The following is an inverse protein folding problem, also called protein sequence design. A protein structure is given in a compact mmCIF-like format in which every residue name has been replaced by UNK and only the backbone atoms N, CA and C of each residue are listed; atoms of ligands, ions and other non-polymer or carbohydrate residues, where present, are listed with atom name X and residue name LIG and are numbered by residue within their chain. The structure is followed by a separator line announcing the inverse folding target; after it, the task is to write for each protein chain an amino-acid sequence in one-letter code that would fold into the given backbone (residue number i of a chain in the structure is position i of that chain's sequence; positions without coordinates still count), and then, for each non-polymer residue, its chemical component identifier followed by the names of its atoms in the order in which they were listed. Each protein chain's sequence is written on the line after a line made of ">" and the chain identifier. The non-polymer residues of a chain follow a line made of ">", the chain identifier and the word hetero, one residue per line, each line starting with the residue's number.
data_IF_976472742004
#
_entry.id   IF_976472742004
#
_cell.length_a   1.000
_cell.length_b   1.000
_cell.length_c   1.000
_cell.angle_alpha   90.00
_cell.angle_beta   90.00
_cell.angle_gamma   90.00
#
_symmetry.space_group_name_H-M   'P 1'
#
loop_
_entity.id
_entity.type
_entity.pdbx_description
1 polymer ?
#
# COMPACT_ATOMS: atom_id res chain seq x y z
N UNK A 1 -16.05 -5.69 25.74
CA UNK A 1 -17.74 -5.08 25.18
C UNK A 1 -17.32 -3.73 25.55
N UNK A 2 -17.50 -2.73 24.07
CA UNK A 2 -17.76 -1.78 23.92
C UNK A 2 -19.77 -1.68 23.72
N UNK A 3 -20.08 -1.03 24.95
CA UNK A 3 -21.31 -0.44 24.73
C UNK A 3 -21.73 0.85 23.63
N UNK A 4 -22.84 0.79 22.56
CA UNK A 4 -22.38 1.67 21.87
C UNK A 4 -23.55 2.56 22.39
N UNK A 5 -23.09 3.84 22.99
CA UNK A 5 -24.45 4.46 23.17
C UNK A 5 -24.80 5.62 22.14
N UNK A 6 -26.01 5.54 22.28
CA UNK A 6 -27.13 6.57 21.40
C UNK A 6 -27.19 7.79 21.64
N UNK A 7 -25.84 8.80 20.89
CA UNK A 7 -25.82 9.98 21.23
C UNK A 7 -27.00 11.01 19.81
N UNK A 8 -27.74 11.45 20.02
CA UNK A 8 -27.94 12.38 19.13
C UNK A 8 -27.64 13.36 18.42
N UNK A 9 -28.06 13.51 17.39
CA UNK A 9 -27.63 14.06 16.18
C UNK A 9 -27.07 15.38 16.74
N UNK A 10 -25.72 15.60 16.06
CA UNK A 10 -25.36 17.34 15.66
C UNK A 10 -24.37 16.84 14.57
N UNK A 11 -24.63 17.85 13.75
CA UNK A 11 -24.34 17.69 12.08
C UNK A 11 -22.81 18.24 12.55
N UNK A 12 -22.08 17.30 11.52
CA UNK A 12 -20.50 17.28 11.17
C UNK A 12 -20.30 18.97 10.84
N UNK A 13 -19.17 19.50 11.16
CA UNK A 13 -19.45 20.58 10.35
C UNK A 13 -18.44 20.58 9.44
N UNK A 14 -19.16 20.93 8.45
CA UNK A 14 -18.34 21.35 6.99
C UNK A 14 -16.70 22.04 6.76
N UNK A 15 -15.89 21.05 6.21
CA UNK A 15 -14.84 21.61 6.38
C UNK A 15 -14.73 21.59 4.68
N UNK A 16 -14.83 23.00 3.95
CA UNK A 16 -14.59 23.24 2.61
C UNK A 16 -13.27 22.92 2.12
N UNK A 17 -12.28 22.11 1.62
CA UNK A 17 -11.91 22.29 0.71
C UNK A 17 -11.84 21.35 -0.32
N UNK A 18 -12.13 21.39 -1.76
CA UNK A 18 -12.20 21.42 -2.91
C UNK A 18 -11.92 19.33 -3.38
N UNK A 19 -12.28 19.24 -2.32
CA UNK A 19 -12.55 16.94 -3.44
C UNK A 19 -13.32 16.51 -3.38
N UNK A 20 -14.45 16.71 -4.47
CA UNK A 20 -15.87 16.12 -4.48
C UNK A 20 -15.57 15.11 -3.79
N UNK A 21 -15.48 14.49 -2.70
CA UNK A 21 -16.04 12.99 -1.76
C UNK A 21 -17.65 13.17 -2.18
N UNK A 22 -17.60 11.93 -3.21
CA UNK A 22 -19.02 11.54 -3.19
C UNK A 22 -20.17 11.01 -1.77
N UNK A 23 -20.10 12.16 -0.72
CA UNK A 23 -21.28 11.50 0.22
C UNK A 23 -21.94 10.75 -0.27
N UNK A 24 -21.67 9.30 -0.02
CA UNK A 24 -22.61 8.06 0.29
C UNK A 24 -23.91 8.46 1.10
N UNK A 25 -24.62 9.46 0.61
CA UNK A 25 -26.52 8.94 0.84
C UNK A 25 -26.38 8.04 1.28
N UNK A 26 -26.14 7.34 2.47
CA UNK A 26 -27.10 6.23 2.40
C UNK A 26 -28.54 6.20 3.26
N UNK A 27 -29.52 6.45 2.35
CA UNK A 27 -30.80 6.60 2.66
C UNK A 27 -31.44 5.13 3.26
N UNK A 28 -31.88 5.39 4.34
CA UNK A 28 -32.42 4.57 5.17
C UNK A 28 -31.43 3.42 6.13
N UNK A 29 -31.64 3.64 6.94
CA UNK A 29 -30.89 2.78 8.12
C UNK A 29 -32.22 1.71 8.58
N UNK A 30 -31.38 0.64 7.85
CA UNK A 30 -32.45 -1.40 8.44
C UNK A 30 -32.13 -1.44 9.32
N UNK A 31 -31.05 -1.69 9.89
CA UNK A 31 -30.03 -2.05 11.28
C UNK A 31 -29.49 -1.31 11.98
N UNK A 32 -29.59 -1.02 13.23
CA UNK A 32 -29.22 -0.51 14.40
C UNK A 32 -27.79 -1.05 14.00
N UNK A 33 -27.10 -2.76 13.82
CA UNK A 33 -25.61 -3.09 13.52
C UNK A 33 -24.97 -2.06 12.45
N UNK A 34 -25.57 -1.39 11.31
CA UNK A 34 -25.37 -0.46 10.24
C UNK A 34 -24.54 1.10 10.81
N UNK A 35 -25.26 1.40 11.77
CA UNK A 35 -25.07 2.21 12.80
C UNK A 35 -23.85 2.61 12.86
N UNK A 36 -23.38 1.30 13.67
CA UNK A 36 -21.85 0.91 14.20
C UNK A 36 -20.71 -0.17 13.39
N UNK A 37 -21.57 -0.20 12.24
CA UNK A 37 -20.91 -1.49 11.20
C UNK A 37 -20.02 0.22 10.14
N UNK A 38 -20.44 1.30 10.28
CA UNK A 38 -20.41 2.20 9.65
C UNK A 38 -18.86 2.96 9.91
N UNK A 39 -18.52 2.43 11.30
CA UNK A 39 -17.79 3.50 12.23
C UNK A 39 -16.55 2.39 12.07
N UNK A 40 -16.53 1.49 11.82
CA UNK A 40 -15.16 0.56 12.02
C UNK A 40 -14.57 0.27 10.52
N UNK A 41 -13.16 -0.30 10.30
CA UNK A 41 -12.45 -0.47 9.49
C UNK A 41 -12.90 -1.49 8.45
N UNK A 42 -13.42 -0.66 7.09
CA UNK A 42 -14.26 -1.42 5.96
C UNK A 42 -12.78 -2.87 5.23
N UNK A 43 -13.23 -3.79 5.35
CA UNK A 43 -12.82 -4.74 4.79
C UNK A 43 -12.92 -5.14 3.74
N UNK A 44 -14.42 -4.77 3.43
CA UNK A 44 -15.30 -5.19 2.04
C UNK A 44 -14.62 -4.55 1.22
N UNK A 45 -13.87 -2.94 1.11
CA UNK A 45 -13.00 -2.25 -0.53
C UNK A 45 -11.73 -2.96 -0.47
N UNK A 46 -11.52 -4.02 0.18
CA UNK A 46 -10.36 -5.21 -0.27
C UNK A 46 -10.31 -5.43 -1.20
N UNK A 47 -9.67 -5.94 -2.19
CA UNK A 47 -9.88 -6.58 -3.61
C UNK A 47 -9.50 -7.96 -2.64
N UNK A 48 -10.47 -9.24 -3.37
CA UNK A 48 -10.54 -10.45 -2.38
C UNK A 48 -9.55 -11.40 -3.77
N UNK A 49 -9.66 -10.63 -5.27
CA UNK A 49 -8.35 -11.49 -6.01
C UNK A 49 -7.11 -11.79 -5.53
N UNK A 50 -6.65 -10.27 -4.75
CA UNK A 50 -5.42 -9.58 -5.16
C UNK A 50 -4.95 -10.49 -3.24
N UNK A 51 -5.86 -10.73 -2.27
CA UNK A 51 -5.74 -11.22 -1.13
C UNK A 51 -5.86 -12.60 -1.74
N UNK A 52 -6.40 -13.24 -2.29
CA UNK A 52 -6.19 -15.08 -2.68
C UNK A 52 -5.39 -15.04 -3.24
N UNK A 53 -4.33 -14.38 -4.15
CA UNK A 53 -2.82 -14.35 -4.92
C UNK A 53 -1.60 -14.37 -3.64
N UNK A 54 -1.92 -13.03 -2.96
CA UNK A 54 -1.31 -12.87 -1.70
C UNK A 54 -1.02 -14.60 -0.74
N UNK A 55 -2.64 -15.09 -0.75
CA UNK A 55 -2.24 -16.01 0.38
C UNK A 55 -1.65 -17.39 -0.51
N UNK A 56 -1.52 -17.29 -2.06
CA UNK A 56 -0.75 -18.46 -2.34
C UNK A 56 0.50 -18.18 -2.53
N UNK A 57 1.11 -16.83 -2.53
CA UNK A 57 2.45 -16.52 -2.40
C UNK A 57 3.33 -16.63 -1.34
N UNK A 58 2.20 -16.50 -0.14
CA UNK A 58 2.57 -16.66 1.26
C UNK A 58 2.31 -18.79 1.51
N UNK A 59 1.41 -19.35 0.89
CA UNK A 59 1.18 -20.51 0.82
C UNK A 59 3.09 -21.29 0.53
N UNK A 60 3.28 -20.40 -0.62
CA UNK A 60 4.58 -20.89 -1.52
C UNK A 60 5.91 -20.66 0.01
N UNK A 61 5.40 -19.94 0.40
CA UNK A 61 6.53 -19.30 1.08
C UNK A 61 6.40 -19.84 2.53
N UNK A 62 5.38 -20.81 3.28
CA UNK A 62 5.33 -21.65 4.13
C UNK A 62 5.85 -22.98 3.61
N UNK A 63 6.04 -23.35 2.91
CA UNK A 63 6.78 -24.66 2.34
C UNK A 63 7.74 -24.66 1.79
N UNK A 64 8.66 -23.36 1.69
CA UNK A 64 9.70 -23.08 1.71
C UNK A 64 10.44 -22.93 3.13
N UNK A 65 10.04 -21.87 4.19
CA UNK A 65 10.58 -21.66 5.21
C UNK A 65 9.78 -21.56 6.83
N UNK A 66 8.36 -22.56 6.49
CA UNK A 66 7.46 -23.15 7.70
C UNK A 66 6.98 -22.01 7.62
N UNK A 67 5.64 -22.02 8.48
CA UNK A 67 4.51 -21.41 8.64
C UNK A 67 5.03 -20.49 9.79
N UNK A 68 4.40 -19.18 9.57
CA UNK A 68 4.70 -17.95 10.60
C UNK A 68 6.34 -17.73 11.04
N UNK A 69 7.32 -18.68 10.40
CA UNK A 69 8.85 -18.24 10.09
C UNK A 69 9.04 -16.63 10.97
N UNK A 70 8.34 -15.76 10.29
CA UNK A 70 9.00 -14.74 9.85
C UNK A 70 9.04 -14.02 12.03
N UNK A 71 7.67 -14.59 12.42
CA UNK A 71 7.49 -14.39 13.67
C UNK A 71 8.00 -14.81 14.79
N UNK A 72 8.41 -16.20 14.42
CA UNK A 72 9.54 -16.89 15.63
C UNK A 72 10.84 -16.22 15.46
N UNK A 73 11.47 -15.99 14.46
CA UNK A 73 12.78 -15.34 14.42
C UNK A 73 13.28 -14.06 13.42
N UNK A 74 11.91 -13.52 13.53
CA UNK A 74 12.40 -12.18 12.72
C UNK A 74 12.28 -12.20 11.40
N UNK A 75 13.02 -10.33 10.86
CA UNK A 75 13.09 -10.46 9.49
C UNK A 75 13.90 -9.00 9.69
N UNK A 76 14.74 -9.08 8.48
CA UNK A 76 15.56 -8.16 8.34
C UNK A 76 15.28 -7.51 7.23
N UNK A 77 14.49 -6.05 7.68
CA UNK A 77 14.28 -4.88 6.92
C UNK A 77 14.88 -5.03 5.14
N UNK A 78 16.36 -4.80 4.97
CA UNK A 78 17.08 -4.93 3.97
C UNK A 78 16.89 -5.97 2.75
N UNK A 79 16.56 -7.02 3.41
CA UNK A 79 15.70 -8.82 2.98
C UNK A 79 14.78 -8.40 1.96
N UNK A 80 13.76 -7.92 2.89
CA UNK A 80 12.73 -8.35 2.11
C UNK A 80 12.23 -6.51 1.20
N UNK A 81 12.96 -5.25 1.48
CA UNK A 81 13.04 -4.17 0.86
C UNK A 81 13.61 -5.02 -0.90
N UNK A 82 14.78 -5.60 -1.19
CA UNK A 82 15.77 -6.01 -1.71
C UNK A 82 14.77 -7.11 -2.96
N UNK A 83 14.05 -7.69 -2.04
CA UNK A 83 12.91 -8.73 -2.70
C UNK A 83 12.24 -8.11 -3.34
N UNK A 84 11.21 -7.12 -2.89
CA UNK A 84 10.00 -6.66 -3.25
C UNK A 84 10.70 -5.66 -4.34
N UNK A 85 11.52 -5.16 -4.60
CA UNK A 85 11.89 -4.45 -5.67
C UNK A 85 12.74 -4.79 -6.77
N UNK A 86 13.24 -6.37 -6.40
CA UNK A 86 13.46 -7.27 -7.96
C UNK A 86 12.28 -8.03 -8.47
N UNK A 87 11.45 -8.24 -7.76
CA UNK A 87 9.72 -8.51 -8.15
C UNK A 87 9.70 -6.91 -8.94
N UNK A 88 9.01 -6.41 -8.48
CA UNK A 88 8.54 -4.92 -9.27
C UNK A 88 9.38 -4.62 -10.37
N UNK A 89 10.97 -4.82 -10.52
CA UNK A 89 11.68 -4.59 -11.73
C UNK A 89 11.10 -5.67 -12.57
N UNK A 90 11.37 -6.79 -12.00
CA UNK A 90 10.95 -7.58 -13.27
C UNK A 90 9.68 -7.57 -13.93
N UNK A 91 8.62 -7.63 -12.87
CA UNK A 91 7.22 -6.57 -13.37
C UNK A 91 7.47 -5.69 -14.56
N UNK A 92 8.34 -4.36 -14.06
CA UNK A 92 8.51 -3.52 -14.88
C UNK A 92 9.26 -3.91 -16.00
N UNK A 93 10.00 -4.15 -16.07
CA UNK A 93 10.92 -4.80 -17.70
C UNK A 93 9.97 -5.89 -18.49
N UNK A 94 8.98 -6.53 -18.00
CA UNK A 94 8.03 -7.12 -18.52
C UNK A 94 7.53 -8.88 -18.35
N UNK A 95 8.15 -8.90 -17.15
CA UNK A 95 7.76 -10.33 -16.59
C UNK A 95 6.84 -10.59 -15.86
N UNK A 96 5.69 -11.06 -16.10
CA UNK A 96 4.38 -10.98 -15.23
C UNK A 96 4.74 -11.87 -13.99
N UNK A 97 5.30 -13.25 -14.19
CA UNK A 97 5.15 -14.05 -13.04
C UNK A 97 6.53 -14.72 -13.13
N UNK A 98 6.74 -14.54 -11.93
CA UNK A 98 7.95 -15.19 -11.63
C UNK A 98 8.30 -17.03 -11.79
N UNK A 99 9.29 -17.12 -12.18
CA UNK A 99 9.72 -18.47 -13.12
C UNK A 99 9.87 -19.59 -11.98
N UNK A 100 9.81 -19.54 -10.77
CA UNK A 100 10.10 -20.40 -9.94
C UNK A 100 9.13 -20.59 -9.14
N UNK A 101 7.66 -19.73 -8.70
CA UNK A 101 6.48 -20.25 -8.66
C UNK A 101 5.33 -20.02 -9.04
N UNK A 102 5.40 -19.75 -10.63
CA UNK A 102 4.30 -19.24 -11.74
C UNK A 102 4.03 -18.14 -11.02
N UNK A 103 3.79 -17.41 -10.26
CA UNK A 103 2.78 -16.38 -9.39
C UNK A 103 3.02 -15.03 -9.86
N UNK A 104 2.24 -13.99 -9.81
CA UNK A 104 2.60 -13.08 -10.23
C UNK A 104 3.13 -12.22 -9.52
N UNK A 105 4.20 -11.27 -10.07
CA UNK A 105 5.59 -10.49 -9.45
C UNK A 105 4.88 -10.00 -8.60
N UNK A 106 4.23 -8.95 -8.43
CA UNK A 106 3.14 -7.87 -8.06
C UNK A 106 3.02 -8.79 -6.60
N UNK A 107 2.41 -9.94 -6.26
CA UNK A 107 1.37 -10.65 -5.59
C UNK A 107 2.73 -11.21 -4.65
N UNK A 108 4.23 -11.07 -5.12
CA UNK A 108 5.18 -11.18 -4.29
C UNK A 108 5.30 -10.26 -3.76
N UNK A 109 6.02 -8.92 -4.36
CA UNK A 109 6.11 -7.57 -3.36
C UNK A 109 4.78 -7.51 -2.51
N UNK A 110 3.72 -7.54 -2.59
CA UNK A 110 2.84 -7.28 -1.94
C UNK A 110 2.78 -8.33 -0.82
N UNK A 111 3.08 -9.59 -0.95
CA UNK A 111 3.26 -10.26 0.20
C UNK A 111 4.73 -10.22 1.03
N UNK A 112 5.70 -9.63 0.64
CA UNK A 112 6.74 -9.36 1.34
C UNK A 112 6.83 -8.59 1.89
N UNK A 113 5.62 -7.28 1.23
CA UNK A 113 5.50 -6.20 2.34
C UNK A 113 4.56 -6.14 3.27
N UNK A 114 3.91 -7.21 2.94
CA UNK A 114 2.79 -7.68 4.28
C UNK A 114 3.40 -8.50 5.24
N UNK A 115 4.36 -9.25 5.12
CA UNK A 115 5.46 -9.90 6.09
C UNK A 115 6.28 -9.48 6.80
N UNK A 116 7.10 -8.31 6.33
CA UNK A 116 7.98 -6.70 6.72
C UNK A 116 7.21 -6.06 7.55
N UNK A 117 5.53 -5.33 7.27
CA UNK A 117 4.93 -5.16 8.05
C UNK A 117 4.55 -5.27 9.49
N UNK A 118 3.79 -6.57 9.33
CA UNK A 118 3.77 -7.40 10.38
C UNK A 118 4.85 -7.42 11.40
N UNK A 119 6.38 -8.10 11.04
CA UNK A 119 7.10 -8.00 11.85
C UNK A 119 7.36 -6.94 12.36
N UNK A 120 7.49 -5.39 11.80
CA UNK A 120 7.78 -3.85 12.20
C UNK A 120 6.46 -3.72 13.20
N UNK A 121 5.34 -4.14 13.24
CA UNK A 121 4.18 -3.55 14.08
C UNK A 121 4.17 -4.67 15.38
N UNK A 122 5.27 -5.46 15.28
CA UNK A 122 5.61 -6.62 16.30
C UNK A 122 6.70 -6.60 16.81
N UNK A 123 7.43 -5.20 16.42
CA UNK A 123 9.02 -5.26 17.09
C UNK A 123 9.41 -6.25 16.89
N UNK A 124 9.31 -7.18 15.66
CA UNK A 124 10.36 -8.58 15.49
C UNK A 124 11.02 -8.45 13.94
N UNK A 125 11.64 -7.59 14.11
CA UNK A 125 12.30 -7.17 12.84
C UNK A 125 14.30 -6.52 13.17
N UNK A 126 14.99 -6.72 12.44
CA UNK A 126 16.60 -6.09 12.33
C UNK A 126 15.70 -4.78 11.32
N UNK A 127 16.38 -3.52 12.31
CA UNK A 127 16.03 -2.44 10.85
C UNK A 127 17.40 -2.30 10.65
N UNK A 128 18.15 -2.07 9.39
CA UNK A 128 19.57 -2.34 9.22
C UNK A 128 19.07 -1.35 7.76
N UNK A 129 18.08 -0.25 8.10
CA UNK A 129 18.17 1.00 6.95
C UNK A 129 19.09 2.06 7.16
N UNK A 130 20.00 2.56 6.34
CA UNK A 130 20.85 3.52 6.20
C UNK A 130 20.04 4.87 7.18
N UNK A 131 21.20 5.89 7.43
CA UNK A 131 21.00 7.04 8.20
C UNK A 131 19.80 7.51 7.42
N UNK A 132 18.89 8.01 7.93
CA UNK A 132 17.67 8.74 7.41
C UNK A 132 18.31 9.66 6.03
N UNK A 133 17.76 9.96 4.88
CA UNK A 133 18.10 11.36 4.12
C UNK A 133 16.89 11.69 4.29
N UNK A 134 16.75 12.68 4.83
CA UNK A 134 14.90 13.84 5.10
C UNK A 134 14.90 14.44 3.20
N UNK A 135 13.73 14.33 3.05
CA UNK A 135 13.17 14.77 1.62
C UNK A 135 13.72 14.94 0.41
N UNK A 136 14.59 13.46 -0.25
CA UNK A 136 15.31 13.25 -1.06
C UNK A 136 14.41 12.95 -2.21
N UNK A 137 13.17 12.44 -1.30
CA UNK A 137 11.81 12.52 -3.00
C UNK A 137 11.59 13.77 -3.79
N UNK A 138 11.32 14.20 -2.71
CA UNK A 138 10.94 15.84 -2.83
C UNK A 138 11.93 16.56 -3.82
N UNK A 139 13.23 16.78 -3.25
CA UNK A 139 14.47 17.28 -3.93
C UNK A 139 14.68 16.65 -5.14
N UNK A 140 14.33 15.73 -5.26
CA UNK A 140 14.78 15.09 -6.70
C UNK A 140 13.58 15.05 -7.84
N UNK A 141 12.15 15.12 -7.18
CA UNK A 141 11.11 15.60 -8.16
C UNK A 141 11.26 17.35 -7.99
N UNK A 142 11.68 17.96 -7.58
CA UNK A 142 11.84 19.41 -8.09
C UNK A 142 13.22 19.54 -9.25
N UNK A 143 13.77 18.65 -9.28
CA UNK A 143 15.10 18.45 -10.08
C UNK A 143 14.32 17.97 -11.53
N UNK A 144 13.85 17.55 -11.38
CA UNK A 144 12.81 16.46 -12.52
C UNK A 144 11.78 17.93 -13.17
N UNK A 145 11.32 18.54 -12.55
CA UNK A 145 10.58 19.60 -12.68
C UNK A 145 11.47 20.45 -13.53
N UNK A 146 12.34 20.87 -12.90
CA UNK A 146 13.23 22.01 -13.94
C UNK A 146 13.41 21.84 -14.99
N UNK A 147 13.98 20.19 -15.41
CA UNK A 147 14.54 19.61 -16.25
C UNK A 147 13.41 19.29 -17.73
N UNK A 148 12.09 19.44 -17.12
CA UNK A 148 11.04 19.21 -17.94
C UNK A 148 10.29 21.01 -18.26
N UNK A 149 10.47 21.75 -17.55
CA UNK A 149 10.21 22.98 -17.99
C UNK A 149 11.33 23.43 -19.14
N UNK A 150 12.67 23.37 -19.01
CA UNK A 150 13.61 23.50 -20.21
C UNK A 150 13.13 23.27 -20.96
N UNK A 151 12.42 21.64 -21.09
CA UNK A 151 12.25 21.25 -22.62
C UNK A 151 11.19 21.76 -23.24
N UNK A 152 10.18 22.31 -22.64
CA UNK A 152 8.88 22.72 -22.67
C UNK A 152 9.19 23.76 -23.77
N UNK A 153 9.50 24.74 -22.88
CA UNK A 153 10.41 25.99 -23.42
C UNK A 153 10.98 25.87 -24.69
N UNK A 154 11.61 24.88 -24.71
CA UNK A 154 12.65 24.83 -26.29
C UNK A 154 11.66 24.33 -27.21
N UNK A 155 10.29 23.32 -26.82
CA UNK A 155 9.35 22.84 -28.32
C UNK A 155 9.00 23.73 -28.21
N UNK A 156 8.08 24.91 -27.72
CA UNK A 156 7.57 26.41 -27.76
C UNK A 156 8.61 27.39 -28.66
N UNK A 157 10.00 27.19 -28.74
CA UNK A 157 10.14 28.28 -29.49
C UNK A 157 10.55 27.40 -31.03
N UNK A 158 11.06 26.55 -30.89
CA UNK A 158 11.12 25.37 -32.45
C UNK A 158 9.39 25.75 -33.27
N UNK A 159 8.53 25.68 -32.64
CA UNK A 159 6.98 25.40 -33.32
C UNK A 159 7.05 27.24 -33.80
N UNK A 160 7.91 27.97 -33.36
CA UNK A 160 7.57 29.38 -33.95
C UNK A 160 8.27 30.05 -35.10
N UNK A 161 9.18 29.27 -35.29
CA UNK A 161 10.54 29.33 -36.60
C UNK A 161 10.22 28.88 -37.81
#
# INVERSE_FOLDING_TARGET
>A
GYRCSQSRGQPLLDVTNGTRCKTIIMSKQTNPKDACGIKKVPISGMPVNVLLEAGLVKLHGDLKYGRFNWRDVGVRGSVYYDAAFRHLAAWYEGEDNDPDSGLHHISHAITGLIVLRDSIMRGNWTDDRPPPTPNIIKEYNEKALKIIDVYTKMESRNDRD
#
